data_IF_700143718022
#
_entry.id   IF_700143718022
#
_cell.length_a   1.000
_cell.length_b   1.000
_cell.length_c   1.000
_cell.angle_alpha   90.00
_cell.angle_beta   90.00
_cell.angle_gamma   90.00
#
_symmetry.space_group_name_H-M   'P 1'
#
loop_
_entity.id
_entity.type
_entity.pdbx_description
1 polymer ?
#
# COMPACT_ATOMS: atom_id res chain seq x y z
N UNK A 1 -9.67 26.91 13.42
CA UNK A 1 -8.28 26.19 13.15
C UNK A 1 -8.00 25.51 11.78
N UNK A 2 -6.88 25.67 11.77
CA UNK A 2 -6.06 25.30 10.47
C UNK A 2 -5.50 23.93 10.54
N UNK A 3 -6.88 22.67 10.40
CA UNK A 3 -6.30 21.69 10.64
C UNK A 3 -5.23 21.28 10.07
N UNK A 4 -4.24 20.24 10.56
CA UNK A 4 -3.12 19.42 10.43
C UNK A 4 -3.51 18.66 9.16
N UNK A 5 -3.20 18.22 8.21
CA UNK A 5 -3.41 17.12 7.25
C UNK A 5 -2.18 16.38 7.16
N UNK A 6 -1.96 14.70 7.11
CA UNK A 6 -0.80 13.97 7.24
C UNK A 6 -1.05 12.86 5.57
N UNK A 7 -0.37 11.98 5.48
CA UNK A 7 -0.04 11.33 4.38
C UNK A 7 -0.45 9.71 4.38
N UNK A 8 -1.02 9.20 3.81
CA UNK A 8 -1.69 7.93 3.52
C UNK A 8 -0.14 7.07 3.40
N UNK A 9 -0.75 5.91 4.10
CA UNK A 9 -0.04 4.13 4.08
C UNK A 9 0.46 4.25 2.33
N UNK A 10 0.04 4.44 1.29
CA UNK A 10 0.10 4.67 0.26
C UNK A 10 1.31 5.70 -0.44
N UNK A 11 1.76 6.97 0.60
CA UNK A 11 2.13 8.08 0.68
C UNK A 11 3.74 7.44 1.10
N UNK A 12 3.53 6.86 2.35
CA UNK A 12 5.03 6.31 2.87
C UNK A 12 5.27 5.21 1.86
N UNK A 13 4.41 4.50 1.22
CA UNK A 13 5.19 3.16 0.92
C UNK A 13 6.24 3.60 -0.78
N UNK A 14 5.23 5.00 -1.54
CA UNK A 14 5.83 5.48 -2.27
C UNK A 14 7.18 6.58 -2.07
N UNK A 15 7.45 6.88 -1.08
CA UNK A 15 8.11 7.72 -0.67
C UNK A 15 9.46 6.85 -0.06
N UNK A 16 9.12 5.95 0.62
CA UNK A 16 10.17 4.55 1.28
C UNK A 16 10.63 4.21 -0.17
N UNK A 17 10.10 3.40 -1.39
CA UNK A 17 10.37 3.10 -2.55
C UNK A 17 11.12 4.23 -2.93
N UNK A 18 11.01 5.14 -3.61
CA UNK A 18 11.76 6.44 -4.11
C UNK A 18 13.28 5.73 -3.08
N UNK A 19 13.39 6.41 -1.85
CA UNK A 19 14.04 6.36 -1.18
C UNK A 19 15.39 5.27 -1.47
N UNK A 20 14.61 4.28 -1.62
CA UNK A 20 14.90 2.44 -2.03
C UNK A 20 15.40 2.80 -3.51
N UNK A 21 14.74 3.28 -4.36
CA UNK A 21 15.10 3.19 -5.40
C UNK A 21 16.92 4.11 -5.85
N UNK A 22 16.52 5.27 -5.06
CA UNK A 22 17.98 5.94 -5.33
C UNK A 22 18.87 5.23 -3.94
N UNK A 23 18.78 4.23 -2.95
CA UNK A 23 19.73 3.96 -2.73
C UNK A 23 20.18 2.56 -3.81
N UNK A 24 19.30 1.93 -4.48
CA UNK A 24 19.95 1.41 -5.87
C UNK A 24 20.70 2.31 -6.54
N UNK A 25 20.53 3.14 -7.01
CA UNK A 25 21.09 3.64 -8.64
C UNK A 25 22.49 4.43 -7.60
N UNK A 26 22.03 5.16 -6.61
CA UNK A 26 23.47 5.88 -6.25
C UNK A 26 24.33 5.28 -4.76
N UNK A 27 23.82 4.03 -4.36
CA UNK A 27 24.58 3.53 -3.15
C UNK A 27 24.23 4.16 -2.05
N UNK A 28 23.71 5.49 -1.58
CA UNK A 28 23.16 6.08 -0.68
C UNK A 28 21.54 6.20 -0.73
N UNK A 29 21.16 6.51 0.54
CA UNK A 29 19.66 7.07 0.61
C UNK A 29 19.61 8.53 0.77
N UNK A 30 18.74 9.45 0.48
CA UNK A 30 18.86 10.80 1.35
C UNK A 30 17.89 10.38 2.41
N UNK A 31 18.27 11.76 3.83
CA UNK A 31 17.52 11.79 4.81
C UNK A 31 15.37 12.00 4.50
N UNK A 32 15.36 12.85 3.12
CA UNK A 32 14.49 13.31 3.14
C UNK A 32 14.01 12.93 1.25
N UNK A 33 12.76 12.44 0.35
CA UNK A 33 12.45 12.72 -0.47
C UNK A 33 11.29 13.33 -0.61
N UNK A 34 10.85 13.99 -2.10
CA UNK A 34 10.00 14.30 -2.43
C UNK A 34 9.15 13.36 -3.35
N UNK A 35 7.87 13.22 -3.15
CA UNK A 35 6.71 12.68 -3.90
C UNK A 35 5.31 13.72 -4.13
N UNK A 36 5.13 13.49 -5.91
CA UNK A 36 3.69 14.04 -6.35
C UNK A 36 2.58 12.97 -5.75
N UNK A 37 1.32 13.39 -5.34
CA UNK A 37 0.33 12.58 -5.19
C UNK A 37 -0.99 13.14 -5.73
N UNK A 38 -1.82 12.19 -6.03
CA UNK A 38 -3.01 12.17 -7.04
C UNK A 38 -3.35 13.00 -7.39
N UNK A 39 -3.28 14.24 -6.00
CA UNK A 39 -3.82 15.35 -6.45
C UNK A 39 -2.94 16.53 -6.62
N UNK A 40 -1.49 16.23 -7.40
CA UNK A 40 -1.19 17.42 -7.67
C UNK A 40 -0.36 18.28 -6.51
N UNK A 41 -0.35 17.69 -4.97
CA UNK A 41 0.21 18.42 -4.04
C UNK A 41 1.63 16.97 -4.01
N UNK A 42 2.67 17.85 -3.61
CA UNK A 42 3.91 17.70 -3.65
C UNK A 42 4.15 17.23 -1.78
N UNK A 43 4.82 15.73 -1.51
CA UNK A 43 4.95 16.04 -0.33
C UNK A 43 6.51 15.64 0.15
N UNK A 44 7.17 16.03 1.05
CA UNK A 44 8.12 16.09 1.66
C UNK A 44 8.29 15.06 3.18
N UNK A 45 8.92 13.68 2.54
CA UNK A 45 9.05 12.86 3.47
C UNK A 45 10.24 12.48 4.32
N UNK A 46 10.66 12.39 5.16
CA UNK A 46 11.68 11.79 6.15
C UNK A 46 12.24 10.32 5.90
N UNK A 47 13.16 9.50 5.26
CA UNK A 47 13.06 8.76 5.35
C UNK A 47 13.99 8.20 6.51
N UNK A 48 13.70 7.00 7.09
CA UNK A 48 14.24 5.92 8.69
C UNK A 48 14.79 4.58 7.84
N UNK A 49 15.51 4.33 8.84
CA UNK A 49 15.80 2.71 8.87
C UNK A 49 16.55 2.36 7.64
N UNK A 50 17.29 3.20 7.33
CA UNK A 50 18.06 2.66 5.48
C UNK A 50 18.87 2.16 5.09
N UNK A 51 18.75 0.82 4.69
CA UNK A 51 20.35 0.58 4.25
C UNK A 51 20.09 -0.18 2.89
N UNK A 52 21.25 -0.15 2.19
CA UNK A 52 21.46 -0.44 0.64
C UNK A 52 22.88 -1.79 0.76
N UNK A 53 22.40 -2.74 0.12
CA UNK A 53 23.41 -3.85 -0.10
C UNK A 53 22.96 -4.21 -1.20
N UNK A 54 23.91 -5.43 -2.05
CA UNK A 54 24.94 -5.76 -3.36
C UNK A 54 23.51 -5.05 -4.23
N UNK A 55 22.54 -5.96 -4.11
CA UNK A 55 21.36 -5.66 -5.32
C UNK A 55 19.93 -4.87 -4.66
N UNK A 56 19.95 -4.68 -3.88
CA UNK A 56 18.53 -4.35 -2.74
C UNK A 56 18.81 -3.28 -1.72
N UNK A 57 18.09 -2.10 -1.94
CA UNK A 57 17.63 -0.72 -0.72
C UNK A 57 16.81 -0.82 -0.49
N UNK A 58 16.44 -0.98 1.09
CA UNK A 58 15.24 -0.28 2.01
C UNK A 58 15.54 0.95 2.61
N UNK A 59 14.11 1.47 3.51
CA UNK A 59 14.14 2.20 4.33
C UNK A 59 12.14 2.46 4.43
N UNK A 60 12.19 3.19 5.24
CA UNK A 60 10.73 3.22 5.43
C UNK A 60 10.52 4.57 6.05
N UNK A 61 9.38 4.83 6.11
CA UNK A 61 8.34 5.99 6.12
C UNK A 61 7.75 5.92 7.34
N UNK A 62 7.82 6.48 8.59
CA UNK A 62 6.50 6.86 9.39
C UNK A 62 5.38 7.40 9.06
N UNK A 63 4.18 6.84 9.18
CA UNK A 63 2.89 7.33 8.97
C UNK A 63 3.02 8.72 10.42
N UNK A 64 2.19 9.90 9.48
CA UNK A 64 1.69 10.87 10.04
C UNK A 64 0.61 11.73 9.55
N UNK A 65 -0.62 11.47 10.61
CA UNK A 65 -2.13 11.21 10.12
C UNK A 65 -2.56 12.96 9.94
N UNK A 66 -1.78 13.95 10.64
CA UNK A 66 -2.33 15.10 11.09
C UNK A 66 -2.95 15.15 12.41
N UNK A 67 -4.39 15.71 12.34
CA UNK A 67 -5.22 16.09 13.57
C UNK A 67 -6.30 14.84 12.87
N UNK A 68 -6.16 13.39 12.38
CA UNK A 68 -7.21 12.79 12.11
C UNK A 68 -6.88 11.46 13.05
N UNK A 69 -8.22 11.33 13.67
CA UNK A 69 -8.06 9.92 14.82
C UNK A 69 -7.68 8.17 13.95
N UNK A 70 -6.69 8.32 13.46
CA UNK A 70 -6.19 7.31 12.22
C UNK A 70 -5.81 5.82 13.00
N UNK A 71 -5.84 5.14 13.34
CA UNK A 71 -5.16 3.84 13.92
C UNK A 71 -4.21 3.70 13.54
N UNK A 72 -3.66 3.68 12.35
CA UNK A 72 -2.65 3.40 11.23
C UNK A 72 -1.37 4.41 11.45
N UNK A 73 -1.59 5.93 12.52
CA UNK A 73 -0.80 6.74 12.69
C UNK A 73 -0.06 6.22 13.23
N UNK A 74 1.79 7.03 13.01
CA UNK A 74 2.52 6.27 13.95
C UNK A 74 3.32 5.24 13.62
N UNK A 75 2.72 4.02 12.32
CA UNK A 75 3.10 2.89 11.87
C UNK A 75 3.73 3.31 11.26
N UNK A 76 5.04 2.43 11.21
CA UNK A 76 5.89 1.91 9.89
C UNK A 76 6.06 1.75 8.31
N UNK A 77 6.28 1.95 7.46
CA UNK A 77 6.27 1.45 6.14
C UNK A 77 7.46 1.34 5.79
N UNK A 78 8.08 0.39 5.60
CA UNK A 78 9.11 -0.57 5.26
C UNK A 78 8.85 -0.99 3.72
N UNK A 79 9.85 -0.53 3.15
CA UNK A 79 10.10 -0.65 1.70
C UNK A 79 11.13 -1.52 1.19
N UNK A 80 11.45 -2.59 0.93
CA UNK A 80 12.60 -3.22 -0.10
C UNK A 80 12.33 -2.99 -1.55
N UNK A 81 13.85 -2.65 -1.92
CA UNK A 81 13.70 -2.04 -3.48
C UNK A 81 14.64 -3.03 -4.20
N UNK A 82 14.32 -4.83 -4.78
CA UNK A 82 15.68 -5.14 -4.65
C UNK A 82 15.58 -4.94 -6.39
N UNK A 83 16.43 -5.46 -7.17
CA UNK A 83 16.75 -5.94 -8.62
C UNK A 83 16.90 -7.53 -8.78
N UNK A 84 16.13 -7.66 -9.63
CA UNK A 84 16.10 -9.54 -10.26
C UNK A 84 17.00 -9.75 -11.47
N UNK A 85 17.64 -10.82 -10.68
CA UNK A 85 19.07 -11.34 -11.19
C UNK A 85 19.34 -11.92 -13.05
N UNK A 86 17.81 -11.73 -13.05
CA UNK A 86 17.65 -12.30 -14.62
C UNK A 86 17.66 -10.80 -15.51
N UNK A 87 17.87 -9.75 -15.30
CA UNK A 87 17.83 -8.66 -15.71
C UNK A 87 19.56 -8.17 -16.34
N UNK A 88 19.86 -9.10 -17.18
CA UNK A 88 20.91 -8.87 -18.28
C UNK A 88 21.55 -7.77 -19.02
N UNK A 89 22.15 -7.03 -18.78
CA UNK A 89 22.68 -6.15 -19.02
C UNK A 89 23.63 -6.69 -20.62
N UNK A 90 23.18 -6.36 -21.95
CA UNK A 90 23.65 -6.41 -22.50
C UNK A 90 24.46 -8.13 -23.09
N UNK A 91 23.40 -9.27 -23.37
CA UNK A 91 24.06 -9.99 -23.95
C UNK A 91 23.14 -10.51 -25.04
N UNK A 92 23.74 -10.63 -26.17
CA UNK A 92 23.22 -10.99 -27.17
C UNK A 92 23.09 -12.66 -27.59
N UNK A 93 21.65 -12.75 -28.27
CA UNK A 93 21.69 -14.25 -28.45
C UNK A 93 20.73 -15.37 -27.40
N UNK A 94 19.80 -15.87 -27.95
CA UNK A 94 18.79 -16.00 -26.76
C UNK A 94 18.77 -17.41 -26.12
N UNK A 95 17.96 -17.61 -24.97
CA UNK A 95 17.52 -18.22 -24.29
C UNK A 95 16.11 -18.93 -24.93
N UNK A 96 15.99 -20.61 -24.78
CA UNK A 96 15.36 -21.11 -25.60
C UNK A 96 13.53 -20.95 -25.15
N UNK A 97 12.88 -21.53 -25.82
CA UNK A 97 11.16 -21.42 -25.59
C UNK A 97 10.60 -21.74 -24.66
N UNK A 98 9.89 -21.10 -23.59
CA UNK A 98 8.56 -21.30 -23.30
C UNK A 98 8.23 -20.23 -22.64
N UNK A 99 7.08 -19.06 -23.80
CA UNK A 99 5.99 -18.04 -22.65
C UNK A 99 7.23 -17.08 -21.73
N UNK A 100 8.09 -16.58 -22.65
CA UNK A 100 8.78 -14.95 -21.77
C UNK A 100 7.94 -14.17 -22.80
N UNK A 101 6.72 -13.83 -21.78
CA UNK A 101 6.18 -12.54 -22.35
C UNK A 101 6.90 -11.61 -21.32
N UNK A 102 7.51 -10.70 -22.93
CA UNK A 102 8.56 -9.53 -22.24
C UNK A 102 7.53 -8.22 -21.49
N UNK A 103 7.52 -8.23 -20.70
CA UNK A 103 7.39 -7.16 -20.00
C UNK A 103 7.44 -7.40 -18.02
N UNK A 104 9.04 -7.40 -17.90
CA UNK A 104 9.21 -7.86 -16.57
C UNK A 104 8.76 -6.48 -15.51
N UNK A 105 7.75 -5.86 -15.40
CA UNK A 105 7.18 -4.91 -14.72
C UNK A 105 7.61 -4.65 -13.07
N UNK A 106 7.11 -4.16 -12.62
CA UNK A 106 7.25 -3.97 -10.78
C UNK A 106 6.66 -5.13 -10.07
N UNK A 107 7.24 -6.10 -9.98
CA UNK A 107 6.33 -6.99 -8.94
C UNK A 107 6.47 -6.72 -7.26
N UNK A 108 4.65 -6.42 -6.58
CA UNK A 108 4.54 -6.30 -5.42
C UNK A 108 4.17 -7.63 -4.75
N UNK A 109 4.83 -7.80 -3.64
CA UNK A 109 5.37 -8.24 -2.32
C UNK A 109 4.63 -7.75 -1.28
N UNK A 110 3.58 -8.42 -0.22
CA UNK A 110 3.28 -8.19 0.85
C UNK A 110 4.32 -8.92 1.73
N UNK A 111 4.84 -8.24 2.54
CA UNK A 111 6.07 -8.77 3.48
C UNK A 111 4.94 -8.56 5.01
N UNK A 112 5.77 -8.70 5.96
CA UNK A 112 4.88 -8.57 7.27
C UNK A 112 3.92 -7.64 7.32
N UNK A 113 2.91 -7.89 7.89
CA UNK A 113 1.91 -6.78 8.59
C UNK A 113 0.94 -6.29 7.33
N UNK A 114 1.59 -6.27 6.26
CA UNK A 114 0.05 -6.06 4.83
C UNK A 114 -0.52 -7.36 4.52
N UNK A 115 -1.69 -7.05 4.72
CA UNK A 115 -2.42 -7.98 4.88
C UNK A 115 -2.68 -8.90 3.20
N UNK A 116 -3.38 -9.77 3.22
CA UNK A 116 -3.59 -10.75 2.09
C UNK A 116 -5.60 -10.67 1.90
N UNK A 117 -5.99 -10.34 0.42
CA UNK A 117 -6.97 -10.12 -0.04
C UNK A 117 -7.27 -11.99 -0.02
N UNK A 118 -8.65 -11.94 0.58
CA UNK A 118 -9.39 -13.15 1.03
C UNK A 118 -10.80 -13.17 0.61
N UNK A 119 -11.41 -11.99 -0.01
CA UNK A 119 -12.67 -12.16 -0.66
C UNK A 119 -12.94 -11.41 -2.27
N UNK A 120 -13.64 -11.81 -2.54
CA UNK A 120 -13.86 -10.72 -3.76
C UNK A 120 -14.79 -9.68 -3.46
N UNK A 121 -14.98 -8.73 -4.66
CA UNK A 121 -15.56 -7.06 -4.41
C UNK A 121 -14.60 -6.35 -3.70
N UNK A 122 -13.22 -6.41 -3.65
CA UNK A 122 -12.46 -5.73 -3.45
C UNK A 122 -11.12 -5.30 -4.75
N UNK A 123 -11.01 -3.87 -4.87
CA UNK A 123 -9.71 -3.47 -5.68
C UNK A 123 -8.84 -4.01 -5.97
N UNK A 124 -8.83 -4.94 -4.93
CA UNK A 124 -6.92 -5.95 -5.32
C UNK A 124 -7.68 -7.43 -5.27
N UNK A 125 -7.23 -8.17 -6.17
CA UNK A 125 -7.81 -9.49 -6.45
C UNK A 125 -7.67 -10.39 -5.26
N UNK A 126 -7.98 -12.11 -5.13
CA UNK A 126 -8.02 -12.41 -4.08
C UNK A 126 -6.83 -13.32 -4.02
N UNK A 127 -6.13 -13.48 -3.05
CA UNK A 127 -4.65 -14.36 -2.87
C UNK A 127 -3.68 -13.19 -3.19
N UNK A 128 -3.91 -11.67 -3.52
CA UNK A 128 -2.38 -10.56 -3.39
C UNK A 128 -2.71 -9.84 -2.13
N UNK A 129 -1.55 -9.13 -2.15
CA UNK A 129 -1.46 -8.25 -1.16
C UNK A 129 -2.44 -6.74 -1.21
N UNK A 130 -3.05 -6.65 0.21
CA UNK A 130 -3.61 -5.27 0.00
C UNK A 130 -2.92 -4.00 -0.25
N UNK A 131 -2.40 -3.75 -1.35
CA UNK A 131 -1.91 -3.06 -2.15
C UNK A 131 -2.77 -2.48 -3.23
N UNK A 132 -3.58 -1.41 -2.98
CA UNK A 132 -4.77 -0.71 -3.68
C UNK A 132 -3.83 -0.53 -4.92
N UNK A 133 -4.87 -0.31 -6.54
CA UNK A 133 -4.01 0.15 -7.39
C UNK A 133 -3.53 1.65 -7.70
N UNK A 134 -4.25 2.86 -6.86
CA UNK A 134 -3.67 3.77 -6.54
C UNK A 134 -1.88 3.97 -5.90
N UNK A 135 -1.96 3.26 -4.32
CA UNK A 135 -0.70 2.92 -4.25
C UNK A 135 0.02 2.57 -4.87
N UNK A 136 -0.04 1.72 -5.50
CA UNK A 136 0.72 0.67 -6.43
C UNK A 136 1.15 1.42 -7.86
N UNK A 137 0.43 2.41 -8.57
CA UNK A 137 0.28 3.51 -9.57
C UNK A 137 1.67 4.61 -8.43
N UNK A 138 1.16 4.97 -7.48
CA UNK A 138 2.33 6.02 -7.24
C UNK A 138 3.82 5.73 -6.74
N UNK A 139 3.72 4.12 -6.41
CA UNK A 139 5.04 3.26 -6.02
C UNK A 139 5.67 3.54 -7.51
N UNK A 140 4.90 3.12 -8.74
CA UNK A 140 5.70 2.84 -9.82
C UNK A 140 6.00 4.04 -10.45
N UNK A 141 5.44 5.51 -10.04
CA UNK A 141 5.74 6.29 -10.76
C UNK A 141 6.91 7.27 -9.92
N UNK A 142 6.73 6.88 -8.84
CA UNK A 142 8.45 7.35 -7.41
C UNK A 142 9.69 6.28 -7.65
N UNK A 143 9.61 4.95 -8.37
CA UNK A 143 10.63 4.20 -8.71
C UNK A 143 11.29 4.58 -10.14
N UNK A 144 10.15 4.94 -11.18
CA UNK A 144 10.65 5.45 -12.45
C UNK A 144 10.98 6.77 -12.82
N UNK A 145 10.66 8.23 -11.63
CA UNK A 145 11.15 9.36 -11.93
C UNK A 145 12.69 8.86 -11.33
N UNK A 146 13.23 8.10 -10.59
CA UNK A 146 14.53 7.09 -10.27
C UNK A 146 15.32 6.80 -11.07
N UNK A 147 14.71 5.27 -11.72
CA UNK A 147 15.43 4.74 -12.20
C UNK A 147 14.96 4.72 -13.71
N UNK A 148 14.05 5.34 -14.41
CA UNK A 148 13.47 5.29 -15.75
C UNK A 148 12.74 4.21 -15.57
N UNK A 149 12.42 3.64 -17.19
CA UNK A 149 11.27 2.32 -17.43
C UNK A 149 12.74 1.57 -17.21
N UNK A 150 12.02 0.53 -16.00
CA UNK A 150 12.83 -0.70 -15.54
C UNK A 150 12.46 -1.77 -15.64
N UNK A 151 13.07 -2.71 -15.80
CA UNK A 151 12.32 -4.14 -15.84
C UNK A 151 13.24 -4.99 -15.03
N UNK A 152 12.14 -6.03 -14.18
CA UNK A 152 12.96 -6.76 -13.70
C UNK A 152 12.83 -6.58 -11.96
N UNK A 153 11.88 -5.79 -11.53
CA UNK A 153 12.07 -4.79 -9.76
C UNK A 153 11.15 -5.59 -9.22
N UNK A 154 11.68 -6.49 -7.90
CA UNK A 154 10.86 -6.58 -6.98
C UNK A 154 10.21 -5.44 -5.69
N UNK A 155 9.22 -4.94 -5.42
CA UNK A 155 9.10 -4.16 -4.19
C UNK A 155 8.32 -4.86 -3.17
N UNK A 156 8.86 -5.29 -1.67
CA UNK A 156 8.54 -5.90 -0.91
C UNK A 156 7.80 -4.80 -0.02
N UNK A 157 6.58 -4.20 0.65
CA UNK A 157 5.91 -3.92 1.73
C UNK A 157 6.30 -4.53 3.23
N UNK A 158 6.54 -3.94 4.32
CA UNK A 158 6.59 -4.79 5.34
C UNK A 158 5.96 -3.38 6.44
N UNK A 159 4.92 -3.83 7.47
CA UNK A 159 3.98 -2.79 8.11
C UNK A 159 4.35 -3.69 9.48
N UNK A 160 5.72 -3.79 10.24
CA UNK A 160 5.85 -4.69 11.32
C UNK A 160 4.53 -4.40 12.44
N UNK A 161 3.86 -3.45 12.55
CA UNK A 161 2.87 -3.45 13.34
C UNK A 161 1.74 -3.77 13.31
N UNK A 162 1.28 -3.88 11.70
CA UNK A 162 0.43 -3.99 11.03
C UNK A 162 -0.86 -5.12 10.73
N UNK A 163 0.04 -6.15 11.56
CA UNK A 163 -1.01 -7.54 12.11
C UNK A 163 -1.78 -7.17 13.15
N UNK A 164 -1.26 -6.45 14.56
CA UNK A 164 -1.54 -6.09 15.65
C UNK A 164 -2.23 -4.74 15.60
N UNK A 165 -2.15 -3.62 14.21
CA UNK A 165 -3.11 -2.88 14.08
C UNK A 165 -4.64 -3.24 13.49
N UNK A 166 -4.48 -3.85 12.52
CA UNK A 166 -5.03 -4.84 11.42
C UNK A 166 -6.30 -4.99 12.17
N UNK A 167 -6.43 -5.50 13.24
CA UNK A 167 -7.30 -5.99 14.59
C UNK A 167 -8.20 -4.63 15.28
N UNK A 168 -7.53 -3.61 15.22
CA UNK A 168 -8.60 -2.64 15.08
C UNK A 168 -9.15 -2.03 14.00
N UNK A 169 -9.09 -2.84 12.66
CA UNK A 169 -9.98 -2.08 11.50
C UNK A 169 -10.58 -3.21 11.13
N UNK A 170 -11.66 -2.63 10.06
CA UNK A 170 -12.25 -3.12 9.29
C UNK A 170 -11.64 -4.09 8.25
N UNK A 171 -10.76 -4.39 8.56
CA UNK A 171 -10.30 -4.92 7.00
C UNK A 171 -10.70 -6.89 7.41
N UNK A 172 -10.27 -7.24 8.57
CA UNK A 172 -10.95 -8.76 8.43
C UNK A 172 -12.26 -9.04 8.06
N UNK A 173 -13.20 -8.18 8.45
CA UNK A 173 -14.53 -8.44 8.03
C UNK A 173 -14.62 -8.02 6.53
N UNK A 174 -13.29 -7.08 5.99
CA UNK A 174 -13.92 -6.97 4.23
C UNK A 174 -12.89 -7.84 3.77
N UNK A 175 -12.27 -8.67 4.47
CA UNK A 175 -11.55 -10.03 3.85
C UNK A 175 -10.22 -10.02 3.69
N UNK A 176 -9.54 -9.02 4.58
CA UNK A 176 -7.90 -8.33 4.27
C UNK A 176 -7.51 -9.00 5.61
N UNK A 177 -6.62 -9.97 5.52
CA UNK A 177 -6.21 -10.95 6.82
C UNK A 177 -4.66 -10.52 6.73
N UNK A 178 -4.37 -11.17 7.99
CA UNK A 178 -2.95 -11.01 8.25
C UNK A 178 -2.15 -9.79 8.49
N UNK A 179 -2.63 -8.48 8.49
CA UNK A 179 -1.87 -7.24 8.21
C UNK A 179 -3.14 -5.98 7.41
N UNK A 180 -2.39 -4.85 7.57
CA UNK A 180 -3.50 -3.71 7.22
C UNK A 180 -3.24 -2.97 5.72
N UNK A 181 -4.15 -2.83 4.88
CA UNK A 181 -3.82 -2.38 3.68
C UNK A 181 -3.08 -0.78 3.39
N UNK A 182 -2.24 -0.93 2.32
CA UNK A 182 -1.59 0.07 2.10
C UNK A 182 -2.60 0.69 0.80
N UNK A 183 -3.25 1.72 1.11
CA UNK A 183 -4.09 2.66 0.86
C UNK A 183 -4.28 4.15 0.59
N UNK A 184 -4.72 4.80 0.30
CA UNK A 184 -4.96 6.10 -0.67
C UNK A 184 -4.99 6.33 -1.53
N UNK A 185 -6.37 7.32 -1.47
CA UNK A 185 -7.05 7.66 -2.88
C UNK A 185 -5.87 9.44 -3.50
N UNK A 186 -5.93 10.03 -2.43
CA UNK A 186 -5.19 11.59 -3.05
C UNK A 186 -3.96 11.42 -2.29
N UNK A 187 -3.76 10.41 -1.64
CA UNK A 187 -2.04 10.50 -0.90
C UNK A 187 -1.91 11.38 0.29
N UNK A 188 -3.06 12.01 0.35
CA UNK A 188 -3.14 12.86 2.07
C UNK A 188 -3.93 12.78 2.66
N UNK A 189 -4.00 12.16 4.35
CA UNK A 189 -4.87 12.33 5.31
C UNK A 189 -5.37 13.43 5.52
N UNK A 190 -7.12 13.59 5.28
CA UNK A 190 -8.10 14.72 5.92
C UNK A 190 -8.03 14.31 7.10
N UNK A 191 -8.86 15.54 8.43
CA UNK A 191 -9.26 15.12 9.39
C UNK A 191 -10.94 14.40 9.08
N UNK A 192 -11.33 13.40 9.54
CA UNK A 192 -12.46 12.59 9.29
C UNK A 192 -14.04 13.22 8.84
N UNK A 193 -13.92 13.22 7.70
CA UNK A 193 -15.46 13.31 7.12
C UNK A 193 -16.27 12.68 6.80
N UNK A 194 -17.45 12.91 6.88
CA UNK A 194 -18.91 12.55 6.41
C UNK A 194 -19.05 11.71 4.82
N UNK A 195 -17.94 12.39 4.40
CA UNK A 195 -18.02 11.58 2.89
C UNK A 195 -16.66 10.52 2.97
N UNK A 196 -15.47 10.69 4.07
CA UNK A 196 -14.87 9.69 3.86
C UNK A 196 -15.32 8.35 4.55
N UNK A 197 -16.42 8.66 5.60
CA UNK A 197 -17.34 7.18 5.91
C UNK A 197 -17.98 6.99 5.00
N UNK A 198 -18.98 7.63 4.22
CA UNK A 198 -19.43 6.68 3.15
C UNK A 198 -18.87 5.59 2.15
N UNK A 199 -17.26 6.24 1.56
CA UNK A 199 -16.39 5.56 0.99
C UNK A 199 -15.66 4.43 2.06
N UNK A 200 -15.72 4.38 2.64
CA UNK A 200 -15.41 3.24 3.85
C UNK A 200 -16.48 2.10 3.97
N UNK A 201 -18.01 2.69 3.82
CA UNK A 201 -18.98 2.15 3.49
C UNK A 201 -18.98 1.20 2.35
N UNK A 202 -19.10 2.33 1.21
CA UNK A 202 -19.18 1.44 0.20
C UNK A 202 -18.21 0.62 -0.45
N UNK A 203 -16.97 0.32 0.11
CA UNK A 203 -16.07 -1.23 0.44
C UNK A 203 -16.72 -2.30 0.76
N UNK A 204 -17.41 -2.00 2.00
CA UNK A 204 -17.97 -3.13 2.56
C UNK A 204 -19.85 -3.88 1.86
N UNK A 205 -20.44 -2.94 1.08
CA UNK A 205 -21.21 -2.97 -0.06
C UNK A 205 -20.66 -3.63 -1.27
N UNK A 206 -19.38 -3.43 -2.52
CA UNK A 206 -18.93 -4.01 -2.96
C UNK A 206 -18.82 -5.63 -2.92
N UNK A 207 -17.69 -5.97 -1.53
CA UNK A 207 -17.59 -7.11 -0.95
C UNK A 207 -18.92 -7.83 -0.65
N UNK A 208 -20.01 -7.57 0.05
CA UNK A 208 -21.28 -8.06 0.17
C UNK A 208 -21.74 -8.01 -1.47
N UNK A 209 -22.43 -7.58 -2.29
CA UNK A 209 -22.75 -7.46 -3.43
C UNK A 209 -22.05 -8.73 -4.23
N UNK A 210 -20.27 -8.92 -4.27
CA UNK A 210 -19.53 -9.33 -4.97
C UNK A 210 -20.07 -11.02 -4.30
N UNK A 211 -20.04 -10.86 -2.83
CA UNK A 211 -20.33 -12.22 -2.43
C UNK A 211 -21.60 -13.28 -2.41
N UNK A 212 -22.42 -12.50 -3.09
CA UNK A 212 -23.72 -12.79 -3.64
C UNK A 212 -24.67 -12.23 -2.80
N UNK A 213 -24.48 -11.62 -1.78
CA UNK A 213 -25.47 -11.35 -0.47
C UNK A 213 -26.51 -10.04 -1.47
N UNK A 214 -27.69 -10.57 -1.17
CA UNK A 214 -28.97 -9.84 -2.20
C UNK A 214 -29.58 -8.74 -1.00
N UNK A 215 -29.57 -8.96 0.30
CA UNK A 215 -29.94 -8.26 1.15
C UNK A 215 -29.15 -7.25 2.30
N UNK A 216 -29.05 -6.23 2.18
CA UNK A 216 -27.79 -5.70 3.75
C UNK A 216 -28.77 -4.70 4.54
N UNK A 217 -28.28 -5.01 5.69
CA UNK A 217 -28.77 -4.01 6.71
C UNK A 217 -27.65 -3.20 7.57
N UNK A 218 -28.24 -2.20 7.64
CA UNK A 218 -27.32 -1.35 8.36
C UNK A 218 -27.76 -1.58 9.38
N UNK A 219 -26.78 -1.43 10.71
CA UNK A 219 -27.34 -1.63 12.13
C UNK A 219 -26.16 -0.42 13.00
N UNK A 220 -26.48 0.00 13.83
CA UNK A 220 -25.56 1.20 14.86
C UNK A 220 -24.53 0.73 15.72
N UNK A 221 -23.06 0.02 14.98
CA UNK A 221 -22.71 -0.47 15.98
C UNK A 221 -22.68 -1.99 16.41
N UNK A 222 -22.34 -2.71 17.39
CA UNK A 222 -22.29 -4.20 17.47
C UNK A 222 -23.10 -4.23 18.58
N UNK A 223 -24.19 -3.32 19.15
CA UNK A 223 -25.64 -3.53 20.03
C UNK A 223 -26.45 -3.91 18.95
N UNK A 224 -26.43 -2.58 17.86
CA UNK A 224 -27.65 -3.23 17.24
C UNK A 224 -27.23 -4.17 16.39
N UNK A 225 -26.14 -4.87 15.84
CA UNK A 225 -25.93 -5.98 15.45
C UNK A 225 -26.44 -7.44 16.08
N UNK A 226 -25.96 -7.19 17.40
CA UNK A 226 -26.56 -8.11 18.66
C UNK A 226 -27.95 -8.04 18.41
N UNK A 227 -28.64 -6.69 18.11
CA UNK A 227 -29.76 -6.74 18.02
C UNK A 227 -30.72 -7.61 17.02
N UNK A 228 -30.35 -6.79 16.01
CA UNK A 228 -30.92 -7.65 14.92
C UNK A 228 -30.56 -9.48 14.98
N UNK A 229 -29.59 -10.01 14.80
CA UNK A 229 -29.05 -10.91 14.78
C UNK A 229 -30.16 -11.77 15.71
N UNK A 230 -30.04 -11.46 16.88
CA UNK A 230 -31.63 -12.07 17.74
C UNK A 230 -32.91 -12.36 17.61
N UNK A 231 -33.71 -11.47 16.43
CA UNK A 231 -34.54 -11.10 16.21
C UNK A 231 -34.94 -12.56 14.75
N UNK A 232 -33.75 -12.24 13.70
CA UNK A 232 -33.90 -12.65 12.56
C UNK A 232 -32.74 -13.94 12.40
#
# INVERSE_FOLDING_TARGET
MKHKYGYTTGSCAAGAAKGAALGILKGTIPEFVTINTPINTTLRLRLIHSKVGLNYAECSIRKYSGDDPDVTNGCEVHVRVKRSENACPNDSFPPKRSQITRQAGIRFIGGEGVGIVTRPGLQVKQGEPAINPVPRAMIKDAIKEVLGDYDGISVTITVPEGKKLAKKTFNERLGIIGGISIIGTTGIVRPMSLDLFKVSLLCGLDVAKASGYETIVLVPGSVGEKGFLRRF
#
